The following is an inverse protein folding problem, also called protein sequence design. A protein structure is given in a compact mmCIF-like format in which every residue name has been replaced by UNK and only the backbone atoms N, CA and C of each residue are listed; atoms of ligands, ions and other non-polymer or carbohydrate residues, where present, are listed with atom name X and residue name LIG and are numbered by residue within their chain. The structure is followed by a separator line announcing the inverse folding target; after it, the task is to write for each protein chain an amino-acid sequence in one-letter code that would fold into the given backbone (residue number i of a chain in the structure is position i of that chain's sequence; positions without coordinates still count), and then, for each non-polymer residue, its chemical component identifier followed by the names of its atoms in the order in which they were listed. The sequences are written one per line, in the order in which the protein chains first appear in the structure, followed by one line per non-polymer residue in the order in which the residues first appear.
data_IF_093422419115
#
_entry.id   IF_093422419115
#
_cell.length_a   1.000
_cell.length_b   1.000
_cell.length_c   1.000
_cell.angle_alpha   90.00
_cell.angle_beta   90.00
_cell.angle_gamma   90.00
#
_symmetry.space_group_name_H-M   'P 1'
#
loop_
_entity.id
_entity.type
_entity.pdbx_description
1 polymer ?
#
# COMPACT_ATOMS: atom_id res chain seq x y z
N UNK A 1 27.19 -16.08 11.37
CA UNK A 1 26.32 -15.06 11.45
C UNK A 1 24.65 -15.09 10.75
N UNK A 2 23.98 -15.86 11.01
CA UNK A 2 22.66 -15.78 10.41
C UNK A 2 21.92 -14.43 10.33
N UNK A 3 22.46 -13.42 9.61
CA UNK A 3 22.07 -12.08 9.55
C UNK A 3 20.42 -11.53 9.89
N UNK A 4 20.85 -10.79 10.77
CA UNK A 4 19.72 -9.83 11.31
C UNK A 4 18.78 -9.71 9.94
N UNK A 5 19.25 -9.30 8.93
CA UNK A 5 18.30 -9.08 7.85
C UNK A 5 17.53 -9.83 7.40
N UNK A 6 17.20 -11.16 8.05
CA UNK A 6 16.51 -12.45 7.49
C UNK A 6 14.95 -11.93 8.63
N UNK A 7 15.28 -11.58 9.75
CA UNK A 7 14.68 -11.44 10.80
C UNK A 7 13.37 -10.65 10.56
N UNK A 8 11.95 -11.50 10.78
CA UNK A 8 10.79 -10.87 10.51
C UNK A 8 10.53 -9.86 11.75
N UNK A 9 10.74 -9.71 12.67
CA UNK A 9 10.69 -8.64 13.10
C UNK A 9 11.71 -7.18 12.81
N UNK A 10 12.30 -7.21 12.37
CA UNK A 10 12.94 -6.18 11.96
C UNK A 10 12.97 -5.58 10.59
N UNK A 11 12.15 -6.38 10.14
CA UNK A 11 11.32 -5.56 8.78
C UNK A 11 10.61 -4.83 8.75
N UNK A 12 9.64 -5.04 9.65
CA UNK A 12 8.62 -4.64 10.71
C UNK A 12 8.90 -3.18 11.37
N UNK A 13 9.91 -3.20 12.48
CA UNK A 13 11.01 -2.22 13.03
C UNK A 13 11.20 -1.30 11.45
N UNK A 14 11.84 -1.49 10.87
CA UNK A 14 11.92 -0.76 9.53
C UNK A 14 10.66 -0.13 8.77
N UNK A 15 9.73 -0.75 8.79
CA UNK A 15 8.13 -0.13 8.20
C UNK A 15 7.21 0.61 8.83
N UNK A 16 8.09 0.11 10.59
CA UNK A 16 7.14 1.45 11.65
C UNK A 16 8.05 2.55 11.76
N UNK A 17 9.21 2.69 10.75
CA UNK A 17 9.76 3.98 11.12
C UNK A 17 9.12 5.39 10.73
N UNK A 18 9.26 5.18 9.24
CA UNK A 18 7.57 6.33 9.15
C UNK A 18 6.85 6.68 10.25
N UNK A 19 5.86 5.92 10.21
CA UNK A 19 5.17 6.46 11.09
C UNK A 19 5.39 6.82 12.81
N UNK A 20 6.31 6.13 13.45
CA UNK A 20 7.25 6.82 14.13
C UNK A 20 7.54 8.08 14.02
N UNK A 21 7.94 8.32 12.80
CA UNK A 21 8.42 9.97 12.22
C UNK A 21 7.46 10.63 12.16
N UNK A 22 6.60 10.38 11.82
CA UNK A 22 4.39 11.05 11.72
C UNK A 22 4.10 11.42 13.10
N UNK A 23 4.47 9.95 13.96
CA UNK A 23 3.82 10.63 15.46
C UNK A 23 4.73 11.50 15.88
N UNK A 24 6.36 11.24 15.97
CA UNK A 24 6.99 12.28 16.29
C UNK A 24 7.44 13.84 15.97
N UNK A 25 6.84 14.04 14.47
CA UNK A 25 6.74 15.48 14.28
C UNK A 25 5.11 16.20 14.72
N UNK A 26 4.40 15.11 14.96
CA UNK A 26 2.84 15.40 15.37
C UNK A 26 2.76 16.09 16.88
N UNK A 27 3.92 15.41 17.62
CA UNK A 27 3.87 15.23 19.00
C UNK A 27 4.72 17.00 19.13
N UNK A 28 6.00 16.85 18.65
CA UNK A 28 6.64 18.20 18.47
C UNK A 28 6.28 19.36 18.11
N UNK A 29 5.90 19.00 16.98
CA UNK A 29 5.54 20.64 16.02
C UNK A 29 4.32 20.64 14.98
N UNK A 30 3.45 20.28 16.15
CA UNK A 30 1.80 20.33 15.99
C UNK A 30 1.31 21.11 14.79
N UNK A 31 1.49 22.51 15.35
CA UNK A 31 1.47 23.71 14.46
C UNK A 31 1.88 23.40 12.99
N UNK A 32 3.22 23.16 12.45
CA UNK A 32 3.77 23.09 11.63
C UNK A 32 3.67 21.64 10.96
N UNK A 33 3.14 21.00 11.38
CA UNK A 33 2.79 19.83 11.09
C UNK A 33 1.22 19.09 10.39
N UNK A 34 0.84 19.72 11.44
CA UNK A 34 -0.91 19.70 11.56
C UNK A 34 -1.55 18.30 10.88
N UNK A 35 -3.07 18.70 10.52
CA UNK A 35 -3.82 17.60 9.84
C UNK A 35 -3.41 17.49 8.37
N UNK A 36 -2.98 18.59 7.65
CA UNK A 36 -2.54 18.51 6.16
C UNK A 36 -1.37 17.37 5.65
N UNK A 37 -0.21 17.60 6.47
CA UNK A 37 0.56 16.45 6.24
C UNK A 37 0.65 15.10 6.76
N UNK A 38 0.23 15.24 8.29
CA UNK A 38 -0.18 13.77 8.52
C UNK A 38 -1.03 12.63 7.93
N UNK A 39 -2.22 13.66 6.93
CA UNK A 39 -3.01 12.57 6.64
C UNK A 39 -2.08 12.30 4.54
N UNK A 40 -1.60 13.24 4.58
CA UNK A 40 -1.05 13.42 3.01
C UNK A 40 0.13 12.28 3.37
N UNK A 41 0.67 12.40 3.93
CA UNK A 41 1.95 11.24 4.87
C UNK A 41 1.54 10.10 4.46
N UNK A 42 0.10 9.79 5.51
CA UNK A 42 -0.23 8.12 5.78
C UNK A 42 -0.99 7.99 4.37
N UNK A 43 -1.11 8.17 3.62
CA UNK A 43 -1.58 8.04 2.59
C UNK A 43 -0.41 8.20 1.46
N UNK A 44 0.46 8.68 1.13
CA UNK A 44 1.13 8.20 0.52
C UNK A 44 2.54 7.12 0.90
N UNK A 45 2.36 6.95 2.19
CA UNK A 45 3.23 5.79 2.91
C UNK A 45 2.43 4.68 2.43
N UNK A 46 0.91 4.50 2.21
CA UNK A 46 0.48 3.29 1.85
C UNK A 46 0.28 3.21 0.42
N UNK A 47 0.38 3.92 -0.25
CA UNK A 47 0.58 4.07 -1.83
C UNK A 47 2.04 3.53 -1.61
N UNK A 48 3.22 4.18 -1.87
CA UNK A 48 4.46 3.34 -1.96
C UNK A 48 4.40 2.03 -1.38
N UNK A 49 3.78 1.34 -0.48
CA UNK A 49 4.17 0.37 0.02
C UNK A 49 3.42 -0.61 -0.61
N UNK A 50 2.19 -0.44 -1.33
CA UNK A 50 1.42 -0.83 -2.07
C UNK A 50 2.38 -1.31 -3.20
N UNK A 51 2.62 0.01 -4.15
CA UNK A 51 4.09 -0.10 -5.38
C UNK A 51 4.76 -1.38 -5.23
N UNK A 52 5.06 -0.85 -3.91
CA UNK A 52 6.38 -2.05 -3.83
C UNK A 52 5.93 -3.27 -3.07
N UNK A 53 4.65 -3.67 -3.00
CA UNK A 53 4.06 -4.90 -3.10
C UNK A 53 3.88 -5.60 -4.18
N UNK A 54 3.63 -4.82 -5.03
CA UNK A 54 2.96 -5.16 -6.78
C UNK A 54 4.22 -5.54 -7.41
N UNK A 55 5.53 -4.99 -7.33
CA UNK A 55 6.77 -4.92 -7.74
C UNK A 55 7.39 -5.96 -7.48
N UNK A 56 7.16 -6.78 -6.39
CA UNK A 56 8.14 -7.61 -5.69
C UNK A 56 7.77 -8.93 -6.73
N UNK A 57 6.74 -9.15 -7.28
CA UNK A 57 7.12 -9.89 -8.51
C UNK A 57 7.95 -9.23 -9.56
N UNK A 58 7.37 -8.66 -10.65
CA UNK A 58 8.84 -8.61 -11.43
C UNK A 58 10.36 -8.11 -11.16
N UNK A 59 10.15 -7.98 -9.87
CA UNK A 59 11.97 -7.87 -9.27
C UNK A 59 12.22 -9.38 -8.78
N UNK A 60 11.40 -10.40 -8.79
CA UNK A 60 11.60 -12.19 -8.37
C UNK A 60 12.29 -12.15 -9.81
N UNK A 61 11.06 -12.03 -11.03
CA UNK A 61 11.49 -12.33 -12.52
C UNK A 61 12.75 -11.93 -12.58
N UNK A 62 13.33 -10.90 -12.71
CA UNK A 62 14.42 -10.46 -13.17
C UNK A 62 16.07 -10.57 -12.70
N UNK A 63 15.21 -10.84 -10.92
CA UNK A 63 16.57 -11.52 -10.24
C UNK A 63 16.68 -12.79 -9.39
N UNK A 64 15.61 -13.63 -10.65
CA UNK A 64 15.48 -14.63 -10.00
C UNK A 64 16.41 -15.90 -9.31
N UNK A 65 17.96 -15.15 -9.57
CA UNK A 65 19.21 -16.05 -8.78
C UNK A 65 19.48 -15.69 -7.58
N UNK A 66 18.94 -13.88 -7.38
CA UNK A 66 19.50 -13.52 -6.31
C UNK A 66 18.59 -13.83 -4.76
N UNK A 67 19.38 -14.11 -3.62
CA UNK A 67 18.96 -14.29 -2.47
C UNK A 67 17.67 -13.33 -1.82
N UNK A 68 18.48 -12.17 -2.06
CA UNK A 68 17.82 -11.24 -1.62
C UNK A 68 16.35 -11.16 -2.08
N UNK A 69 16.14 -11.29 -3.66
CA UNK A 69 14.49 -10.82 -4.02
C UNK A 69 13.85 -12.54 -3.98
N UNK A 70 14.72 -13.40 -3.49
CA UNK A 70 13.69 -14.57 -2.92
C UNK A 70 13.27 -13.85 -1.48
N UNK A 71 14.22 -13.77 -0.67
CA UNK A 71 13.38 -12.80 0.54
C UNK A 71 12.49 -12.40 0.21
N UNK A 72 12.74 -10.91 -0.45
CA UNK A 72 11.63 -9.95 -0.67
C UNK A 72 10.49 -10.77 -1.06
N UNK A 73 10.04 -11.79 -2.03
CA UNK A 73 9.10 -12.45 -2.16
C UNK A 73 8.43 -13.03 -1.00
N UNK A 74 8.80 -13.41 -0.15
CA UNK A 74 8.58 -14.09 1.19
C UNK A 74 8.12 -13.21 2.35
N UNK A 75 8.62 -11.83 1.73
CA UNK A 75 7.73 -11.19 2.70
C UNK A 75 6.57 -9.93 1.84
N UNK A 76 6.61 -10.21 0.59
CA UNK A 76 5.23 -9.35 -0.40
C UNK A 76 4.12 -9.54 0.81
N UNK A 77 3.46 -10.42 1.89
CA UNK A 77 2.40 -10.36 2.65
C UNK A 77 2.47 -8.90 3.76
N UNK A 78 4.07 -9.42 4.11
CA UNK A 78 4.49 -8.29 5.22
C UNK A 78 4.30 -7.04 4.63
N UNK A 79 4.75 -6.31 3.60
CA UNK A 79 4.34 -5.41 3.04
C UNK A 79 3.20 -4.92 2.43
N UNK A 80 2.23 -6.07 2.15
CA UNK A 80 0.89 -5.56 1.95
C UNK A 80 0.02 -5.00 3.07
N UNK A 81 0.44 -5.92 4.39
CA UNK A 81 -0.02 -5.55 5.53
C UNK A 81 0.12 -4.29 5.82
N UNK A 82 1.41 -3.95 5.71
CA UNK A 82 1.72 -2.51 6.58
C UNK A 82 1.31 -1.48 5.17
N UNK A 83 1.48 -1.79 4.16
CA UNK A 83 0.69 -0.54 3.13
C UNK A 83 -1.10 -0.62 3.90
N UNK A 84 -1.80 -1.71 4.18
CA UNK A 84 -2.89 -1.60 4.29
C UNK A 84 -3.21 -0.67 6.13
N UNK A 85 -2.14 -0.99 7.21
CA UNK A 85 -1.97 -0.44 8.09
C UNK A 85 -2.05 1.13 7.91
N UNK A 86 -0.91 1.58 7.36
CA UNK A 86 -0.87 3.04 6.38
C UNK A 86 -2.13 3.50 5.98
N UNK A 87 -2.80 2.77 5.19
CA UNK A 87 -4.23 2.81 4.78
C UNK A 87 -5.70 3.35 5.90
N UNK A 88 -5.18 2.68 6.50
CA UNK A 88 -5.95 2.13 7.98
C UNK A 88 -6.01 3.61 8.95
N UNK A 89 -4.71 4.02 9.16
CA UNK A 89 -4.04 5.03 9.73
C UNK A 89 -4.46 6.21 8.80
N UNK A 90 -4.43 6.35 8.00
CA UNK A 90 -4.98 7.62 6.88
C UNK A 90 -6.63 7.76 7.30
N UNK A 91 -7.43 6.92 7.12
CA UNK A 91 -8.76 6.61 7.14
C UNK A 91 -9.10 6.98 8.82
N UNK A 92 -8.73 6.46 9.80
CA UNK A 92 -8.58 7.20 11.25
C UNK A 92 -8.26 8.45 11.47
N UNK A 93 -7.58 8.87 11.01
CA UNK A 93 -6.98 10.84 10.82
C UNK A 93 -8.11 11.14 10.46
N UNK A 94 -8.13 10.91 8.90
CA UNK A 94 -10.08 11.48 8.09
C UNK A 94 -11.00 11.54 9.18
N UNK A 95 -11.60 10.37 9.87
CA UNK A 95 -12.65 10.16 10.45
C UNK A 95 -12.30 10.86 11.72
N UNK A 96 -11.50 10.91 12.72
CA UNK A 96 -11.33 11.62 14.02
C UNK A 96 -11.40 13.40 13.41
N UNK A 97 -10.62 13.57 12.77
CA UNK A 97 -10.82 15.33 12.13
C UNK A 97 -12.62 15.47 11.68
N UNK A 98 -13.27 14.90 10.73
CA UNK A 98 -14.37 15.24 10.42
C UNK A 98 -15.34 15.32 11.61
N UNK A 99 -15.34 14.25 12.78
CA UNK A 99 -15.90 14.38 14.00
C UNK A 99 -17.26 14.36 13.93
N UNK A 100 -18.15 14.08 12.46
CA UNK A 100 -19.59 13.99 12.58
C UNK A 100 -20.06 12.80 11.71
N UNK A 101 -21.00 12.30 11.57
CA UNK A 101 -21.50 11.36 10.91
C UNK A 101 -22.67 11.83 9.61
N UNK A 102 -23.31 13.68 9.72
CA UNK A 102 -23.63 14.12 8.74
C UNK A 102 -22.56 14.28 7.76
N UNK A 103 -21.46 14.84 8.19
CA UNK A 103 -20.25 15.70 7.57
C UNK A 103 -19.93 14.82 6.69
N UNK A 104 -19.62 13.24 7.08
CA UNK A 104 -19.04 12.00 6.04
C UNK A 104 -20.08 11.85 5.91
N UNK A 105 -21.36 11.66 5.67
CA UNK A 105 -22.06 11.30 4.61
C UNK A 105 -22.71 12.23 3.28
N UNK A 106 -22.19 13.61 3.59
CA UNK A 106 -22.46 14.35 2.72
C UNK A 106 -21.11 14.17 1.88
N UNK A 107 -19.47 14.50 2.32
CA UNK A 107 -18.71 13.82 1.59
C UNK A 107 -18.78 12.10 1.07
N UNK A 108 -19.65 12.02 1.13
CA UNK A 108 -19.41 10.12 0.31
C UNK A 108 -19.75 10.48 -0.91
N UNK A 109 -20.82 11.67 -0.98
CA UNK A 109 -21.49 12.58 -2.75
C UNK A 109 -20.11 12.70 -3.01
N UNK A 110 -18.78 13.04 -2.52
CA UNK A 110 -17.34 13.53 -3.61
C UNK A 110 -16.93 12.24 -4.21
N UNK A 111 -16.70 12.61 -5.75
CA UNK A 111 -16.24 11.13 -6.19
C UNK A 111 -14.92 10.33 -5.52
N UNK A 112 -13.72 11.34 -5.44
CA UNK A 112 -12.49 10.94 -5.03
C UNK A 112 -12.59 10.56 -3.77
N UNK A 113 -13.63 11.06 -2.81
CA UNK A 113 -13.65 9.92 -1.05
C UNK A 113 -14.20 8.91 -1.17
N UNK A 114 -15.47 9.26 -2.38
CA UNK A 114 -16.20 7.70 -2.38
C UNK A 114 -15.01 6.67 -3.14
N UNK A 115 -14.19 6.67 -4.15
CA UNK A 115 -12.88 6.12 -4.33
C UNK A 115 -12.60 5.33 -3.28
N UNK A 116 -11.89 6.39 -2.67
CA UNK A 116 -11.25 5.92 -1.13
C UNK A 116 -12.21 4.86 -0.40
N UNK A 117 -13.05 5.09 -0.08
CA UNK A 117 -14.00 4.07 0.20
C UNK A 117 -13.83 3.02 -0.56
N UNK A 118 -14.45 3.00 -1.36
CA UNK A 118 -14.40 1.58 -2.29
C UNK A 118 -13.32 0.70 -2.24
N UNK A 119 -11.85 1.50 -2.32
CA UNK A 119 -10.41 1.02 -2.56
C UNK A 119 -10.50 0.78 -1.00
N UNK A 120 -10.64 0.89 0.24
CA UNK A 120 -10.78 0.55 1.56
C UNK A 120 -11.45 -1.06 1.65
N UNK A 121 -13.10 -0.63 0.91
CA UNK A 121 -13.68 -2.04 0.97
C UNK A 121 -12.83 -3.11 0.53
N UNK A 122 -12.22 -3.51 -0.78
CA UNK A 122 -11.71 -4.01 -1.30
C UNK A 122 -10.14 -4.36 -0.55
N UNK A 123 -9.90 -3.21 0.19
CA UNK A 123 -8.58 -3.90 1.22
C UNK A 123 -8.72 -4.27 2.42
N UNK A 124 -9.61 -4.16 2.82
CA UNK A 124 -10.27 -5.16 4.54
C UNK A 124 -9.85 -6.29 4.49
N UNK A 125 -10.66 -7.05 3.24
CA UNK A 125 -10.55 -8.87 3.76
C UNK A 125 -9.23 -8.98 2.60
N UNK A 126 -8.32 -8.26 2.02
CA UNK A 126 -6.71 -8.88 1.59
C UNK A 126 -6.14 -8.64 2.87
N UNK A 127 -6.27 -7.53 4.27
CA UNK A 127 -5.52 -7.40 5.08
C UNK A 127 -5.87 -8.65 6.15
N UNK A 128 -7.29 -9.01 6.52
CA UNK A 128 -7.81 -9.77 7.12
C UNK A 128 -7.55 -11.41 6.73
N UNK A 129 -7.61 -11.37 5.86
CA UNK A 129 -7.04 -12.62 4.99
C UNK A 129 -5.08 -12.98 4.70
N UNK A 130 -4.53 -11.72 5.30
CA UNK A 130 -3.13 -12.17 5.57
C UNK A 130 -2.59 -12.55 6.56
N UNK A 131 -3.02 -13.56 6.64
CA UNK A 131 -1.92 -14.70 8.13
C UNK A 131 -1.92 -16.24 7.39
N UNK A 132 -1.42 -16.83 8.01
CA UNK A 132 -1.34 -17.87 7.31
C UNK A 132 -2.34 -19.19 8.17
N UNK A 133 -3.46 -18.94 9.29
CA UNK A 133 -4.04 -19.45 8.98
C UNK A 133 -5.59 -19.09 8.08
N UNK A 134 -5.68 -17.74 7.68
CA UNK A 134 -6.31 -17.78 6.20
C UNK A 134 -5.73 -18.13 5.21
N UNK A 135 -4.99 -18.64 4.76
CA UNK A 135 -4.17 -19.19 3.63
C UNK A 135 -4.26 -20.45 4.13
N UNK A 136 -4.05 -21.67 5.07
CA UNK A 136 -4.42 -22.66 5.11
C UNK A 136 -6.21 -23.02 4.67
N UNK A 137 -6.80 -22.32 5.55
CA UNK A 137 -8.00 -22.43 5.77
C UNK A 137 -8.47 -22.40 3.94
N UNK A 138 -8.26 -20.95 3.26
CA UNK A 138 -9.17 -20.92 1.86
C UNK A 138 -8.83 -21.37 0.63
N UNK A 139 -7.11 -21.85 0.85
CA UNK A 139 -5.98 -23.09 -0.21
C UNK A 139 -6.53 -21.86 -1.30
N UNK A 140 -6.96 -22.41 -2.67
CA UNK A 140 -7.42 -22.08 -3.76
C UNK A 140 -8.34 -20.51 -3.94
N UNK A 141 -9.16 -20.65 -3.50
CA UNK A 141 -9.86 -19.49 -2.80
C UNK A 141 -9.13 -18.01 -2.85
N UNK A 142 -8.32 -18.77 -1.98
CA UNK A 142 -6.96 -17.48 -0.90
C UNK A 142 -6.32 -16.39 -2.36
N UNK A 143 -6.16 -17.12 -3.12
CA UNK A 143 -5.08 -16.61 -4.43
C UNK A 143 -6.49 -16.14 -5.47
N UNK A 144 -8.02 -16.07 -5.42
CA UNK A 144 -8.56 -15.82 -6.35
C UNK A 144 -8.81 -14.39 -5.36
N UNK A 145 -9.21 -14.36 -3.82
CA UNK A 145 -9.62 -13.06 -3.27
C UNK A 145 -8.29 -12.05 -3.19
N UNK A 146 -6.89 -12.67 -3.11
CA UNK A 146 -5.79 -11.88 -3.18
C UNK A 146 -5.49 -11.05 -4.80
N UNK A 147 -6.61 -11.66 -5.79
CA UNK A 147 -6.58 -11.01 -7.33
C UNK A 147 -7.04 -9.73 -6.99
N UNK A 148 -7.86 -9.28 -6.29
CA UNK A 148 -8.28 -8.18 -5.61
C UNK A 148 -7.63 -6.97 -5.00
N UNK A 149 -6.47 -7.26 -5.09
CA UNK A 149 -5.48 -6.19 -4.96
C UNK A 149 -4.84 -5.94 -6.22
N UNK A 150 -5.35 -6.25 -7.54
CA UNK A 150 -5.00 -5.27 -8.60
C UNK A 150 -6.44 -4.14 -8.61
N UNK A 151 -7.47 -4.28 -8.84
CA UNK A 151 -8.79 -3.57 -8.66
C UNK A 151 -8.44 -2.40 -7.41
N UNK A 152 -7.83 -2.96 -6.45
CA UNK A 152 -7.77 -1.91 -5.19
C UNK A 152 -6.62 -1.43 -5.50
N UNK A 153 -5.34 -1.93 -6.04
CA UNK A 153 -4.66 -0.83 -6.16
C UNK A 153 -4.74 -0.04 -7.48
N UNK A 154 -5.44 -0.24 -8.51
CA UNK A 154 -6.26 1.10 -9.10
C UNK A 154 -7.07 2.17 -8.38
N UNK A 155 -7.69 1.33 -7.57
CA UNK A 155 -8.43 2.50 -6.91
C UNK A 155 -7.67 3.24 -5.83
N UNK A 156 -7.05 2.54 -5.14
CA UNK A 156 -5.97 3.44 -4.17
C UNK A 156 -5.29 4.90 -5.33
N UNK A 157 -4.56 4.37 -6.37
CA UNK A 157 -4.08 4.79 -7.65
C UNK A 157 -4.72 6.21 -7.64
N UNK A 158 -6.27 5.88 -8.26
CA UNK A 158 -6.79 7.09 -8.96
C UNK A 158 -7.44 8.05 -7.41
N UNK A 159 -8.16 7.49 -6.46
CA UNK A 159 -7.79 8.13 -4.92
C UNK A 159 -6.78 9.28 -4.99
N UNK A 160 -5.63 8.78 -4.96
CA UNK A 160 -4.22 9.55 -4.32
C UNK A 160 -3.99 10.66 -5.59
N UNK A 161 -4.10 10.38 -7.19
CA UNK A 161 -3.89 11.00 -8.17
C UNK A 161 -5.15 12.31 -8.16
N UNK A 162 -6.53 12.21 -8.00
CA UNK A 162 -7.60 13.12 -7.47
C UNK A 162 -7.04 13.98 -6.50
N UNK A 163 -6.91 13.54 -5.90
CA UNK A 163 -6.33 14.59 -4.11
C UNK A 163 -5.07 15.49 -4.59
N UNK A 164 -3.98 14.72 -5.22
CA UNK A 164 -2.97 15.34 -5.74
C UNK A 164 -2.87 16.59 -6.57
N UNK A 165 -2.77 17.71 -5.65
CA UNK A 165 -3.11 19.26 -5.94
C UNK A 165 -2.08 19.27 -7.23
N UNK A 166 -0.77 19.11 -7.25
CA UNK A 166 0.39 19.15 -7.51
C UNK A 166 0.09 18.41 -9.26
N UNK A 167 0.10 18.73 -9.94
CA UNK A 167 0.20 17.20 -11.61
C UNK A 167 1.64 16.78 -11.66
N UNK A 168 2.63 17.62 -11.13
CA UNK A 168 4.01 17.61 -11.48
C UNK A 168 4.15 16.00 -10.82
N UNK A 169 4.06 16.78 -9.41
CA UNK A 169 3.97 15.12 -8.46
C UNK A 169 3.64 13.67 -8.88
N UNK A 170 1.76 13.91 -9.54
CA UNK A 170 1.05 12.67 -10.43
C UNK A 170 2.04 12.63 -11.28
N UNK A 171 1.85 13.27 -12.18
CA UNK A 171 2.76 12.74 -13.63
C UNK A 171 3.86 11.91 -13.18
N UNK A 172 4.93 11.76 -11.98
CA UNK A 172 6.23 11.21 -12.08
C UNK A 172 5.79 9.91 -11.37
N UNK A 173 5.30 10.07 -10.35
CA UNK A 173 4.72 8.54 -9.53
C UNK A 173 3.82 7.73 -10.40
N UNK A 174 2.74 8.43 -11.61
CA UNK A 174 2.00 7.51 -12.48
C UNK A 174 3.46 6.99 -13.62
N UNK A 175 4.09 7.57 -14.08
CA UNK A 175 5.37 7.20 -15.26
C UNK A 175 5.95 6.35 -14.61
N UNK A 176 6.46 6.39 -13.20
CA UNK A 176 7.25 4.83 -12.28
C UNK A 176 6.23 4.07 -12.68
N UNK A 177 4.77 4.21 -11.75
CA UNK A 177 4.05 2.80 -12.29
C UNK A 177 3.79 2.29 -13.21
N UNK A 178 3.55 3.00 -14.36
CA UNK A 178 3.46 2.84 -15.66
C UNK A 178 4.56 1.66 -16.34
N UNK A 179 5.96 2.30 -15.89
CA UNK A 179 7.18 1.68 -16.23
C UNK A 179 7.02 0.06 -15.16
N UNK A 180 6.91 0.57 -14.51
CA UNK A 180 6.65 -0.96 -13.37
C UNK A 180 5.89 -1.83 -14.13
N UNK A 181 4.80 -1.68 -14.21
CA UNK A 181 3.52 -2.52 -15.04
C UNK A 181 4.06 -2.81 -15.97
N UNK A 182 4.47 -1.81 -17.18
CA UNK A 182 4.94 -2.51 -18.01
C UNK A 182 5.83 -3.23 -18.30
N UNK A 183 7.16 -3.13 -17.56
CA UNK A 183 8.08 -4.44 -17.54
C UNK A 183 7.33 -5.41 -17.28
N UNK A 184 7.00 -5.44 -15.72
CA UNK A 184 5.81 -6.81 -15.57
C UNK A 184 5.44 -7.71 -16.53
N UNK A 185 4.99 -6.62 -17.66
CA UNK A 185 3.93 -7.25 -18.44
C UNK A 185 4.61 -8.27 -19.54
N UNK A 186 5.75 -7.32 -19.84
CA UNK A 186 6.92 -7.67 -20.63
C UNK A 186 7.56 -8.77 -20.56
N UNK A 187 8.24 -9.15 -19.61
CA UNK A 187 8.98 -10.21 -18.43
C UNK A 187 7.87 -11.17 -18.43
N UNK A 188 6.20 -11.03 -17.82
CA UNK A 188 5.77 -12.07 -18.08
C UNK A 188 5.46 -12.55 -19.91
N UNK A 189 5.28 -12.31 -20.26
CA UNK A 189 4.91 -12.70 -21.53
C UNK A 189 5.79 -13.34 -22.27
N UNK A 190 7.52 -12.71 -22.00
CA UNK A 190 8.81 -13.93 -22.42
C UNK A 190 8.82 -14.49 -22.09
N UNK A 191 8.02 -14.97 -20.51
CA UNK A 191 8.40 -16.09 -19.81
C UNK A 191 7.48 -16.94 -20.22
N UNK A 192 5.96 -16.72 -20.80
CA UNK A 192 5.23 -17.57 -21.27
C UNK A 192 5.19 -18.36 -22.68
N UNK A 193 6.63 -17.28 -23.32
CA UNK A 193 6.71 -18.01 -24.69
C UNK A 193 7.97 -18.34 -25.10
N UNK A 194 8.49 -19.20 -23.34
CA UNK A 194 9.65 -20.17 -23.52
C UNK A 194 8.94 -21.07 -22.45
#
# INVERSE_FOLDING_TARGET
MKTVAHSRPLLWLILAVPGLWMLGRWAVTPELYGYGHIIGDTGEWAVWLLMLTLAVTPIRLMFRRQNWAQWLMRRRRDLGVASFAYAASHTIIYLIRKGSLDILLTELSTPYILIGWFALALFVPLAATSNDFATRALKRSWKRLHRLVYPAAILVFLHWVLLAFDPTTAFIHIAILTVIELVRVGLQWRQRVT
#
